data_IF_934155695747
#
_entry.id   IF_934155695747
#
_cell.length_a   1.000
_cell.length_b   1.000
_cell.length_c   1.000
_cell.angle_alpha   90.00
_cell.angle_beta   90.00
_cell.angle_gamma   90.00
#
_symmetry.space_group_name_H-M   'P 1'
#
loop_
_entity.id
_entity.type
_entity.pdbx_description
1 polymer ?
#
# COMPACT_ATOMS: atom_id res chain seq x y z
N UNK A 1 26.33 -3.06 25.76
CA UNK A 1 25.69 -2.10 25.28
C UNK A 1 24.29 -3.41 25.29
N UNK A 2 23.24 -3.08 25.47
CA UNK A 2 22.15 -4.38 25.42
C UNK A 2 21.47 -4.30 24.12
N UNK A 3 21.73 -5.08 23.20
CA UNK A 3 21.78 -5.69 21.64
C UNK A 3 20.29 -4.44 21.35
N UNK A 4 20.29 -3.99 20.56
CA UNK A 4 19.09 -3.20 19.81
C UNK A 4 18.31 -4.51 19.53
N UNK A 5 17.04 -3.95 19.75
CA UNK A 5 15.95 -5.04 19.05
C UNK A 5 15.64 -4.85 18.04
N UNK A 6 15.80 -5.42 17.04
CA UNK A 6 16.12 -5.55 15.32
C UNK A 6 13.99 -5.69 15.24
N UNK A 7 13.97 -4.48 14.31
CA UNK A 7 12.42 -4.23 14.03
C UNK A 7 12.31 -4.24 12.38
N UNK A 8 11.53 -4.71 11.57
CA UNK A 8 11.41 -4.89 10.64
C UNK A 8 10.40 -3.23 9.96
N UNK A 9 11.11 -2.66 8.91
CA UNK A 9 10.57 -1.59 8.17
C UNK A 9 9.58 -1.96 7.36
N UNK A 10 8.52 -1.95 7.39
CA UNK A 10 7.35 -2.23 6.31
C UNK A 10 6.99 -0.90 5.36
N UNK A 11 7.07 -0.92 4.45
CA UNK A 11 6.79 0.17 3.36
C UNK A 11 5.05 -0.73 2.87
N UNK A 12 4.67 0.35 2.90
CA UNK A 12 3.01 0.01 1.76
C UNK A 12 3.69 0.57 0.20
N UNK A 13 3.93 -0.41 -0.53
CA UNK A 13 4.44 -0.37 -2.31
C UNK A 13 2.95 -0.19 -3.04
N UNK A 14 2.63 1.09 -3.16
CA UNK A 14 1.06 1.42 -4.47
C UNK A 14 2.10 1.76 -5.74
N UNK A 15 1.56 0.68 -6.61
CA UNK A 15 1.45 0.67 -7.92
C UNK A 15 -0.06 0.96 -8.65
N UNK A 16 -0.40 1.86 -9.33
CA UNK A 16 -1.70 2.59 -9.52
C UNK A 16 -2.20 1.37 -10.76
N UNK A 17 -3.52 0.54 -10.21
CA UNK A 17 -3.86 -0.70 -10.95
C UNK A 17 -3.27 -2.12 -10.59
N UNK A 18 -1.96 -2.32 -9.85
CA UNK A 18 -1.62 -2.96 -8.88
C UNK A 18 -0.44 -3.90 -9.71
N UNK A 19 0.56 -4.46 -9.25
CA UNK A 19 1.99 -4.80 -10.29
C UNK A 19 1.62 -5.80 -11.15
N UNK A 20 0.27 -7.10 -11.39
CA UNK A 20 0.12 -7.91 -12.23
C UNK A 20 -0.48 -7.27 -13.62
N UNK A 21 0.09 -7.17 -14.59
CA UNK A 21 -0.24 -6.42 -15.88
C UNK A 21 -1.74 -6.61 -16.38
N UNK A 22 -2.80 -7.82 -15.86
CA UNK A 22 -4.14 -8.10 -15.88
C UNK A 22 -4.43 -8.26 -14.87
N UNK A 23 -4.19 -7.71 -13.65
CA UNK A 23 -4.88 -7.83 -12.50
C UNK A 23 -6.05 -7.27 -12.32
N UNK A 24 -6.38 -5.90 -13.31
CA UNK A 24 -7.38 -5.09 -13.39
C UNK A 24 -9.14 -6.36 -13.85
N UNK A 25 -8.24 -6.96 -14.88
CA UNK A 25 -9.65 -8.47 -15.01
C UNK A 25 -10.11 -8.90 -13.71
N UNK A 26 -9.31 -9.35 -12.69
CA UNK A 26 -10.17 -10.05 -11.31
C UNK A 26 -11.43 -9.11 -11.30
N UNK A 27 -12.59 -10.23 -10.61
CA UNK A 27 -13.60 -9.75 -10.61
C UNK A 27 -13.92 -8.64 -9.45
N UNK A 28 -13.28 -8.59 -8.52
CA UNK A 28 -12.85 -8.02 -7.15
C UNK A 28 -12.05 -7.05 -6.89
N UNK A 29 -11.14 -6.84 -7.57
CA UNK A 29 -10.50 -5.24 -8.77
C UNK A 29 -11.46 -4.08 -8.41
N UNK A 30 -11.17 -3.00 -8.40
CA UNK A 30 -11.65 -1.78 -8.74
C UNK A 30 -10.97 -0.87 -9.60
N UNK A 31 -10.53 -1.11 -10.70
CA UNK A 31 -9.64 -0.50 -11.34
C UNK A 31 -10.45 1.14 -11.92
N UNK A 32 -11.29 1.14 -11.65
CA UNK A 32 -12.34 2.74 -11.84
C UNK A 32 -11.51 3.81 -10.82
N UNK A 33 -11.21 2.72 -9.75
CA UNK A 33 -10.82 3.89 -8.27
C UNK A 33 -9.34 4.49 -8.82
N UNK A 34 -8.63 4.03 -9.71
CA UNK A 34 -6.98 4.54 -10.23
C UNK A 34 -6.86 6.13 -9.83
N UNK A 35 -8.00 6.69 -10.30
CA UNK A 35 -7.94 8.00 -10.29
C UNK A 35 -8.19 8.74 -9.32
N UNK A 36 -9.28 7.77 -8.18
CA UNK A 36 -9.60 8.31 -6.75
C UNK A 36 -8.93 8.27 -5.56
N UNK A 37 -8.66 9.98 -5.52
CA UNK A 37 -8.01 10.51 -4.13
C UNK A 37 -8.14 9.65 -2.79
N UNK A 38 -9.53 8.92 -2.89
CA UNK A 38 -10.04 9.08 -1.60
C UNK A 38 -9.68 7.53 -1.53
N UNK A 39 -9.89 6.78 -2.94
CA UNK A 39 -9.01 5.40 -2.37
C UNK A 39 -7.41 5.20 -1.63
N UNK A 40 -6.34 6.53 -1.84
CA UNK A 40 -4.96 6.58 -1.37
C UNK A 40 -4.85 6.99 -0.40
N UNK A 41 -5.90 7.72 0.41
CA UNK A 41 -5.88 7.89 1.49
C UNK A 41 -7.13 7.21 2.14
N UNK A 42 -7.54 6.20 2.08
CA UNK A 42 -8.27 4.93 2.75
C UNK A 42 -6.61 3.66 2.37
N UNK A 43 -5.42 3.66 1.65
CA UNK A 43 -4.57 3.11 1.71
C UNK A 43 -4.07 3.77 2.53
N UNK A 44 -3.27 5.28 2.98
CA UNK A 44 -3.01 5.55 4.04
C UNK A 44 -3.22 5.27 5.50
N UNK A 45 -4.61 5.28 5.61
CA UNK A 45 -5.41 5.20 6.93
C UNK A 45 -5.08 3.78 7.44
N UNK A 46 -4.81 2.90 6.88
CA UNK A 46 -5.16 1.57 7.00
C UNK A 46 -3.54 0.94 6.99
N UNK A 47 -2.95 1.56 6.38
CA UNK A 47 -1.13 1.75 6.76
C UNK A 47 -0.25 2.27 7.90
N UNK A 48 -0.83 3.43 8.23
CA UNK A 48 -1.12 4.12 9.71
C UNK A 48 -1.24 3.34 10.81
N UNK A 49 -2.61 2.92 10.71
CA UNK A 49 -3.46 1.95 11.49
C UNK A 49 -2.59 0.61 12.04
N UNK A 50 -2.19 0.36 10.94
CA UNK A 50 -1.14 -1.07 10.97
C UNK A 50 0.57 -0.81 10.99
N UNK A 51 1.09 0.17 11.63
CA UNK A 51 2.21 0.64 12.05
C UNK A 51 3.01 0.15 10.46
N UNK A 52 2.90 0.64 9.70
CA UNK A 52 3.63 0.72 8.23
C UNK A 52 4.76 2.23 8.66
N UNK A 53 5.75 2.23 7.82
CA UNK A 53 6.33 2.86 8.17
C UNK A 53 6.48 4.00 7.29
N UNK A 54 6.43 3.64 5.99
CA UNK A 54 6.23 4.48 4.84
C UNK A 54 5.10 3.83 3.85
N UNK A 55 4.61 4.35 3.17
CA UNK A 55 3.81 4.76 1.46
C UNK A 55 5.12 5.33 0.56
N UNK A 56 4.86 4.24 -0.41
CA UNK A 56 5.79 4.49 -1.63
C UNK A 56 5.14 4.67 -2.78
N UNK A 57 5.21 5.33 -3.72
CA UNK A 57 4.52 5.59 -5.14
C UNK A 57 5.72 5.27 -6.30
N UNK A 58 5.80 4.59 -6.94
CA UNK A 58 5.96 4.31 -8.04
C UNK A 58 5.83 4.95 -9.78
#
# INVERSE_FOLDING_TARGET
MPAEKRQLNLNLFIYPGGHHEAGWRYKDSAPERVLDISYYQELAKKAEASKFDALFFA
#
